data_IF_189663150169
#
_entry.id   IF_189663150169
#
_cell.length_a   1.000
_cell.length_b   1.000
_cell.length_c   1.000
_cell.angle_alpha   90.00
_cell.angle_beta   90.00
_cell.angle_gamma   90.00
#
_symmetry.space_group_name_H-M   'P 1'
#
loop_
_entity.id
_entity.type
_entity.pdbx_description
1 polymer ?
#
# COMPACT_ATOMS: atom_id res chain seq x y z
N UNK A 1 5.42 4.25 -8.39
CA UNK A 1 6.53 3.81 -7.82
C UNK A 1 7.18 5.35 -7.66
N UNK A 2 7.97 5.28 -6.22
CA UNK A 2 8.90 6.36 -5.72
C UNK A 2 10.39 6.10 -6.46
N UNK A 3 10.91 4.96 -6.83
CA UNK A 3 12.03 4.72 -7.38
C UNK A 3 11.99 5.27 -9.14
N UNK A 4 10.78 5.52 -9.65
CA UNK A 4 11.37 6.38 -10.66
C UNK A 4 10.72 7.85 -10.69
N UNK A 5 10.84 8.27 -9.80
CA UNK A 5 10.35 9.71 -9.62
C UNK A 5 11.69 10.17 -8.74
N UNK A 6 12.31 9.39 -7.79
CA UNK A 6 13.39 10.15 -7.12
C UNK A 6 14.28 8.78 -7.23
N UNK A 7 15.27 8.95 -8.71
CA UNK A 7 16.22 7.54 -9.06
C UNK A 7 17.18 7.37 -8.07
N UNK A 8 17.66 9.07 -7.64
CA UNK A 8 18.58 9.05 -6.68
C UNK A 8 18.08 10.63 -5.78
N UNK A 9 18.71 10.62 -4.68
CA UNK A 9 18.41 11.25 -3.22
C UNK A 9 18.23 12.83 -3.89
N UNK A 10 17.12 13.47 -3.65
CA UNK A 10 17.06 15.16 -4.26
C UNK A 10 17.17 15.19 -5.95
N UNK A 11 17.28 14.33 -6.74
CA UNK A 11 17.68 14.33 -7.95
C UNK A 11 16.20 13.56 -8.43
N UNK A 12 15.16 14.35 -8.99
CA UNK A 12 13.69 14.21 -9.49
C UNK A 12 13.72 13.79 -10.86
N UNK A 13 13.60 12.51 -11.06
CA UNK A 13 13.22 12.39 -12.82
C UNK A 13 11.89 13.18 -13.43
N UNK A 14 12.65 14.46 -13.95
CA UNK A 14 11.48 15.32 -15.28
C UNK A 14 10.91 14.55 -15.65
N UNK A 15 11.67 13.53 -16.83
CA UNK A 15 11.12 13.14 -17.66
C UNK A 15 10.08 11.78 -17.32
N UNK A 16 10.04 11.19 -16.54
CA UNK A 16 9.01 10.40 -15.88
C UNK A 16 7.14 11.49 -15.47
N UNK A 17 8.42 12.57 -14.65
CA UNK A 17 7.09 13.03 -14.49
C UNK A 17 6.12 13.79 -15.56
N UNK A 18 7.02 14.43 -16.72
CA UNK A 18 6.29 14.78 -17.75
C UNK A 18 5.48 13.52 -18.49
N UNK A 19 5.98 12.35 -18.36
CA UNK A 19 4.83 10.96 -18.47
C UNK A 19 3.73 10.90 -18.19
N UNK A 20 4.74 10.96 -16.67
CA UNK A 20 2.81 10.69 -15.53
C UNK A 20 1.57 11.97 -16.03
N UNK A 21 2.01 13.29 -16.09
CA UNK A 21 1.61 14.63 -16.64
C UNK A 21 0.76 14.40 -18.32
N UNK A 22 1.20 14.04 -19.11
CA UNK A 22 0.77 13.18 -20.19
C UNK A 22 -0.30 12.16 -20.39
N UNK A 23 -0.02 11.69 -19.38
CA UNK A 23 -0.91 10.52 -18.81
C UNK A 23 -2.36 10.96 -18.06
N UNK A 24 -1.93 11.96 -17.12
CA UNK A 24 -3.36 12.64 -16.36
C UNK A 24 -3.82 13.41 -17.24
N UNK A 25 -3.46 14.13 -18.34
CA UNK A 25 -4.17 14.92 -18.67
C UNK A 25 -4.79 14.00 -20.07
N UNK A 26 -4.31 13.18 -20.72
CA UNK A 26 -4.90 11.97 -21.33
C UNK A 26 -6.27 11.99 -21.01
N UNK A 27 -6.48 11.15 -19.54
CA UNK A 27 -7.55 11.07 -18.99
C UNK A 27 -7.83 11.72 -18.68
N UNK A 28 -7.83 13.09 -18.25
CA UNK A 28 -8.68 14.19 -18.28
C UNK A 28 -9.64 14.40 -19.14
N UNK A 29 -9.04 14.36 -20.56
CA UNK A 29 -9.30 14.60 -21.91
C UNK A 29 -10.71 13.77 -22.17
N UNK A 30 -10.59 12.49 -21.39
CA UNK A 30 -11.43 11.66 -21.38
C UNK A 30 -12.92 11.61 -20.40
N UNK A 31 -12.77 12.72 -19.36
CA UNK A 31 -13.27 12.27 -18.07
C UNK A 31 -12.73 11.55 -17.12
N UNK A 32 -12.00 11.00 -17.33
CA UNK A 32 -11.41 9.97 -16.41
C UNK A 32 -10.60 10.47 -15.26
N UNK A 33 -10.84 10.16 -13.79
CA UNK A 33 -10.43 10.31 -12.53
C UNK A 33 -9.30 9.27 -12.24
N UNK A 34 -8.33 10.17 -11.45
CA UNK A 34 -6.94 9.69 -11.29
C UNK A 34 -6.68 9.56 -10.12
N UNK A 35 -6.24 8.10 -9.46
CA UNK A 35 -5.96 8.24 -8.25
C UNK A 35 -4.16 7.86 -8.16
N UNK A 36 -3.54 8.88 -7.95
CA UNK A 36 -2.01 8.59 -7.67
C UNK A 36 -1.29 7.70 -6.56
N UNK A 37 -1.17 6.37 -6.86
CA UNK A 37 -0.83 5.46 -6.02
C UNK A 37 0.87 5.41 -6.26
N UNK A 38 1.54 5.24 -5.01
CA UNK A 38 2.74 5.34 -4.72
C UNK A 38 2.89 3.92 -4.69
N UNK A 39 2.62 2.90 -5.50
CA UNK A 39 2.86 1.99 -5.63
C UNK A 39 4.28 1.01 -5.60
N UNK A 40 4.38 0.08 -4.86
CA UNK A 40 5.05 -1.30 -4.29
C UNK A 40 4.48 -2.43 -3.91
N UNK A 41 5.93 -3.64 -4.35
CA UNK A 41 5.16 -5.20 -4.15
C UNK A 41 6.39 -5.29 -3.35
N UNK A 42 6.41 -6.24 -2.32
CA UNK A 42 7.68 -6.85 -1.41
C UNK A 42 8.80 -5.56 -1.65
N UNK A 43 8.58 -3.93 -1.28
CA UNK A 43 9.41 -2.87 -1.11
C UNK A 43 10.21 -2.98 -2.18
N UNK A 44 11.05 -4.00 -2.56
CA UNK A 44 12.34 -3.29 -3.22
C UNK A 44 12.90 -4.62 -4.51
N UNK A 45 13.43 -4.36 -5.38
CA UNK A 45 14.27 -5.58 -6.23
C UNK A 45 15.13 -5.93 -5.22
N UNK A 46 15.70 -6.09 -4.44
CA UNK A 46 16.58 -6.70 -3.58
C UNK A 46 16.11 -7.56 -2.48
N UNK A 47 14.61 -8.08 -2.54
CA UNK A 47 13.91 -9.14 -1.96
C UNK A 47 12.95 -9.99 -3.40
N UNK A 48 13.75 -9.94 -4.47
CA UNK A 48 13.00 -10.37 -5.81
C UNK A 48 11.79 -9.88 -6.75
N UNK A 49 11.29 -8.45 -6.22
CA UNK A 49 10.65 -7.93 -7.52
C UNK A 49 10.94 -6.67 -8.04
N UNK A 50 10.30 -5.54 -8.34
CA UNK A 50 11.21 -4.38 -8.36
C UNK A 50 11.02 -3.52 -7.72
N UNK A 51 12.02 -2.64 -8.07
CA UNK A 51 12.07 -1.08 -7.16
C UNK A 51 10.62 -0.16 -6.33
N UNK A 52 10.28 -0.64 -5.30
CA UNK A 52 8.68 0.29 -4.83
C UNK A 52 9.47 1.63 -4.83
N UNK A 53 10.65 0.85 -3.41
CA UNK A 53 11.20 2.31 -2.78
C UNK A 53 12.86 2.19 -3.46
N UNK A 54 13.15 3.52 -3.43
CA UNK A 54 14.68 4.12 -4.65
C UNK A 54 15.62 3.75 -3.58
N UNK A 55 16.44 2.06 -4.20
CA UNK A 55 17.94 1.50 -3.50
C UNK A 55 18.64 2.65 -2.90
N UNK A 56 18.76 4.06 -3.22
CA UNK A 56 19.69 4.89 -2.42
C UNK A 56 19.17 5.24 -1.21
N UNK A 57 17.73 4.90 -0.86
CA UNK A 57 17.59 4.76 0.34
C UNK A 57 17.69 3.47 1.01
N UNK A 58 16.87 2.03 0.35
CA UNK A 58 17.64 1.23 1.09
C UNK A 58 18.86 0.88 1.77
N UNK A 59 20.11 0.70 0.92
CA UNK A 59 21.25 0.92 0.74
C UNK A 59 21.55 1.55 1.90
N UNK A 60 21.03 2.63 3.06
CA UNK A 60 21.34 3.19 4.11
C UNK A 60 20.23 2.26 5.29
N UNK A 61 19.55 1.64 5.28
CA UNK A 61 18.99 0.50 6.15
C UNK A 61 19.95 -0.45 6.82
N UNK A 62 20.28 0.05 8.01
CA UNK A 62 21.41 -1.60 8.48
C UNK A 62 20.83 -2.48 8.25
N UNK A 63 21.08 -3.62 8.01
CA UNK A 63 21.10 -4.85 7.41
C UNK A 63 20.35 -5.54 8.25
N UNK A 64 19.39 -6.19 7.83
CA UNK A 64 18.80 -7.14 8.96
C UNK A 64 19.60 -8.33 9.66
N UNK A 65 19.33 -9.04 10.90
CA UNK A 65 19.98 -10.25 11.60
C UNK A 65 20.21 -11.18 10.71
N UNK A 66 19.30 -11.71 10.05
CA UNK A 66 19.85 -12.72 9.27
C UNK A 66 19.24 -12.44 7.59
N UNK A 67 20.37 -12.45 6.08
CA UNK A 67 20.55 -12.20 5.22
C UNK A 67 18.96 -12.92 4.50
N UNK A 68 18.69 -12.66 3.55
CA UNK A 68 17.55 -12.48 2.66
C UNK A 68 18.24 -13.96 1.99
N UNK A 69 17.17 -14.84 1.97
CA UNK A 69 15.31 -15.08 1.77
C UNK A 69 15.29 -15.81 2.96
N UNK A 70 16.00 -15.54 4.46
CA UNK A 70 15.49 -16.08 5.48
C UNK A 70 14.04 -15.96 6.15
N UNK A 71 13.48 -16.41 6.69
CA UNK A 71 13.23 -18.19 6.97
C UNK A 71 13.19 -18.88 5.63
N UNK A 72 12.94 -18.45 4.28
CA UNK A 72 12.46 -19.44 3.28
C UNK A 72 13.76 -20.50 2.88
N UNK A 73 14.20 -21.38 2.57
CA UNK A 73 14.95 -22.14 2.32
C UNK A 73 15.56 -22.01 0.73
N UNK A 74 14.78 -21.00 0.02
CA UNK A 74 15.14 -20.16 -1.30
C UNK A 74 14.23 -19.11 -1.71
N UNK A 75 14.88 -18.10 -2.38
CA UNK A 75 14.08 -16.61 -2.83
C UNK A 75 13.35 -17.58 -3.83
N UNK A 76 12.30 -17.10 -3.56
CA UNK A 76 10.94 -16.93 -4.11
C UNK A 76 10.63 -16.77 -5.87
N UNK A 77 10.14 -17.58 -6.52
CA UNK A 77 10.33 -17.31 -8.14
C UNK A 77 9.09 -16.08 -8.24
N UNK A 78 8.91 -16.21 -9.59
CA UNK A 78 7.72 -14.79 -9.97
C UNK A 78 5.67 -15.60 -9.90
N UNK A 79 5.57 -17.27 -9.91
CA UNK A 79 4.98 -17.59 -9.62
C UNK A 79 4.39 -17.94 -7.79
N UNK A 80 5.54 -17.21 -6.80
CA UNK A 80 5.29 -17.25 -5.71
C UNK A 80 5.81 -15.96 -4.75
N UNK A 81 6.34 -14.67 -5.72
CA UNK A 81 6.74 -13.78 -5.32
C UNK A 81 6.45 -12.71 -3.65
N UNK A 82 5.35 -13.04 -3.78
CA UNK A 82 5.16 -12.62 -2.55
C UNK A 82 4.73 -12.97 -0.66
N UNK A 83 5.69 -14.45 -1.18
CA UNK A 83 6.32 -15.11 -0.11
C UNK A 83 7.64 -14.17 0.04
N UNK A 84 7.97 -13.01 -0.52
CA UNK A 84 9.08 -12.17 -0.23
C UNK A 84 8.51 -11.40 1.13
N UNK A 85 7.29 -11.07 1.53
CA UNK A 85 6.88 -10.70 2.54
C UNK A 85 7.40 -11.15 3.24
N UNK A 86 7.08 -12.50 3.83
CA UNK A 86 7.60 -13.39 4.76
C UNK A 86 9.03 -13.59 5.24
N UNK A 87 9.46 -12.86 4.58
CA UNK A 87 11.30 -13.07 5.14
C UNK A 87 11.85 -12.12 5.68
N UNK A 88 12.66 -11.92 6.95
CA UNK A 88 12.98 -10.81 7.88
C UNK A 88 13.61 -10.05 7.10
N UNK A 89 14.04 -10.51 6.15
CA UNK A 89 15.14 -8.97 5.36
C UNK A 89 13.80 -7.86 4.76
N UNK A 90 12.65 -8.04 4.57
CA UNK A 90 11.59 -7.59 3.75
C UNK A 90 10.68 -6.68 5.15
N UNK A 91 10.53 -7.82 5.65
CA UNK A 91 9.94 -7.15 7.09
C UNK A 91 10.54 -6.38 7.89
N UNK A 92 11.66 -5.88 8.11
CA UNK A 92 12.94 -5.26 8.46
C UNK A 92 13.24 -4.01 7.41
N UNK A 93 13.36 -4.17 6.27
CA UNK A 93 12.59 -2.97 5.19
C UNK A 93 11.85 -2.13 5.71
N UNK A 94 10.41 -2.79 5.76
CA UNK A 94 9.02 -2.07 6.25
C UNK A 94 9.13 -1.23 7.05
N UNK A 95 10.21 -1.96 8.37
CA UNK A 95 10.18 -1.43 9.77
C UNK A 95 11.31 -0.15 9.64
N UNK A 96 11.99 -0.25 8.73
CA UNK A 96 12.96 1.09 8.49
C UNK A 96 12.89 2.17 8.20
N UNK A 97 11.21 1.99 7.20
CA UNK A 97 10.63 3.02 6.30
C UNK A 97 10.20 3.39 7.64
N UNK A 98 9.39 3.01 8.18
CA UNK A 98 8.63 3.08 9.41
C UNK A 98 8.67 4.32 10.44
N UNK A 99 10.22 3.65 11.03
CA UNK A 99 11.34 4.56 11.66
C UNK A 99 11.79 4.93 11.41
N UNK A 100 11.86 5.93 10.38
CA UNK A 100 12.48 7.19 9.44
C UNK A 100 14.08 6.81 9.24
N UNK A 101 14.50 5.75 9.37
CA UNK A 101 15.84 5.24 9.12
C UNK A 101 16.39 5.37 8.28
N UNK A 102 17.65 6.35 8.07
CA UNK A 102 18.34 7.17 7.07
C UNK A 102 17.36 8.35 6.21
N UNK A 103 16.48 8.57 7.27
CA UNK A 103 15.30 9.57 6.80
C UNK A 103 14.57 9.55 5.90
N UNK A 104 14.32 8.31 5.83
CA UNK A 104 12.82 7.32 5.28
C UNK A 104 11.68 8.22 4.84
N UNK A 105 11.31 8.35 6.02
CA UNK A 105 10.04 9.23 6.07
C UNK A 105 10.09 10.80 5.76
N UNK A 106 11.14 11.24 5.86
CA UNK A 106 10.78 12.47 5.28
C UNK A 106 11.21 12.93 4.43
N UNK A 107 11.85 11.52 3.71
CA UNK A 107 12.72 11.54 1.96
C UNK A 107 11.12 10.78 1.30
N UNK A 108 10.08 10.12 1.65
CA UNK A 108 9.17 10.14 1.10
C UNK A 108 7.82 11.09 1.46
N UNK A 109 8.00 12.46 1.95
CA UNK A 109 7.58 13.82 2.51
C UNK A 109 7.63 14.30 1.25
N UNK A 110 9.09 14.09 1.25
CA UNK A 110 9.47 15.19 0.44
C UNK A 110 8.92 14.79 -1.49
N UNK A 111 8.99 13.58 -1.13
CA UNK A 111 8.53 12.94 -2.80
C UNK A 111 6.98 13.46 -2.64
N UNK A 112 6.00 13.06 -1.85
CA UNK A 112 4.76 13.32 -2.17
C UNK A 112 4.24 14.93 -2.08
N UNK A 113 5.30 15.78 -1.36
CA UNK A 113 5.33 17.22 -1.55
C UNK A 113 5.21 17.63 -2.90
N UNK A 114 6.51 17.22 -3.85
CA UNK A 114 6.38 17.07 -5.05
C UNK A 114 5.48 16.93 -5.73
N UNK A 115 4.73 15.74 -5.29
CA UNK A 115 3.82 14.99 -6.47
C UNK A 115 2.34 15.61 -6.05
N UNK A 116 2.44 16.28 -4.75
CA UNK A 116 1.28 17.43 -4.85
C UNK A 116 1.23 18.66 -5.55
N UNK A 117 2.79 18.89 -5.08
CA UNK A 117 3.04 20.59 -6.37
C UNK A 117 2.70 20.12 -7.47
N UNK A 118 3.12 19.05 -7.90
CA UNK A 118 3.04 18.91 -9.94
C UNK A 118 1.70 18.78 -9.97
N UNK A 119 0.85 17.73 -9.33
CA UNK A 119 -0.69 17.34 -9.93
C UNK A 119 -1.47 18.26 -8.77
N UNK A 120 -2.03 18.79 -8.01
CA UNK A 120 -2.87 19.05 -7.39
C UNK A 120 -3.55 20.21 -7.66
N UNK A 121 -3.12 20.78 -8.91
CA UNK A 121 -3.64 21.43 -9.66
C UNK A 121 -5.05 20.69 -10.70
N UNK A 122 -4.56 19.68 -11.00
CA UNK A 122 -5.31 18.82 -12.27
C UNK A 122 -6.65 18.60 -11.55
N UNK A 123 -8.07 18.85 -12.39
CA UNK A 123 -9.28 18.95 -11.70
C UNK A 123 -9.71 17.42 -11.68
N UNK A 124 -9.36 16.74 -12.50
CA UNK A 124 -9.43 14.91 -12.56
C UNK A 124 -8.37 13.80 -11.40
N UNK A 125 -7.11 15.05 -10.76
CA UNK A 125 -6.51 14.05 -9.47
C UNK A 125 -7.85 14.05 -8.49
N UNK A 126 -8.36 12.63 -8.32
CA UNK A 126 -9.00 12.73 -7.16
C UNK A 126 -8.34 12.54 -5.88
N UNK A 127 -7.28 11.89 -5.83
CA UNK A 127 -6.37 11.72 -4.87
C UNK A 127 -5.03 11.45 -5.01
N UNK A 128 -4.60 11.15 -3.63
CA UNK A 128 -2.87 10.44 -3.46
C UNK A 128 -3.22 9.32 -2.43
N UNK A 129 -2.58 8.33 -3.06
CA UNK A 129 -2.75 6.84 -2.33
C UNK A 129 -1.22 6.63 -1.94
N UNK A 130 -1.38 6.93 -0.45
CA UNK A 130 -0.25 7.14 0.29
C UNK A 130 1.28 6.17 0.06
N UNK A 131 0.80 5.00 -0.09
CA UNK A 131 1.60 3.47 -0.36
C UNK A 131 0.68 2.20 -0.58
N UNK A 132 0.98 1.59 -1.81
CA UNK A 132 0.48 0.37 -1.87
C UNK A 132 0.63 -0.79 -1.08
N UNK A 133 -0.79 -1.68 0.07
CA UNK A 133 -0.30 -2.92 0.40
C UNK A 133 0.73 -2.73 1.63
N UNK A 134 0.49 -1.71 2.02
CA UNK A 134 1.79 -1.64 3.88
C UNK A 134 1.72 -2.93 4.71
N UNK A 135 2.84 -3.45 4.12
CA UNK A 135 3.32 -4.66 5.26
C UNK A 135 3.36 -3.93 6.96
N UNK A 136 2.95 -5.28 7.80
CA UNK A 136 3.37 -4.98 9.42
C UNK A 136 4.37 -4.22 9.98
N UNK A 137 5.35 -4.55 8.98
CA UNK A 137 6.90 -3.97 9.81
C UNK A 137 7.91 -5.33 10.00
N UNK A 138 8.69 -5.41 11.09
CA UNK A 138 9.33 -6.32 11.15
C UNK A 138 9.11 -7.23 12.94
N UNK A 139 7.87 -8.28 12.02
CA UNK A 139 7.49 -9.65 13.56
C UNK A 139 8.38 -10.32 13.82
N UNK A 140 9.60 -10.20 12.96
CA UNK A 140 10.59 -11.14 13.74
C UNK A 140 11.36 -10.91 15.28
N UNK A 141 11.36 -9.43 15.20
CA UNK A 141 11.80 -8.87 16.28
C UNK A 141 10.35 -8.57 17.16
N UNK A 142 9.24 -7.91 16.88
CA UNK A 142 7.87 -7.74 17.31
C UNK A 142 7.30 -8.18 17.14
N UNK A 143 6.66 -9.47 17.90
CA UNK A 143 6.04 -10.44 17.31
C UNK A 143 4.32 -10.13 17.10
N UNK A 144 4.42 -9.25 18.19
CA UNK A 144 2.87 -8.68 18.16
C UNK A 144 2.64 -7.62 17.02
N UNK A 145 3.54 -7.32 16.48
CA UNK A 145 3.30 -6.79 14.89
C UNK A 145 2.28 -7.49 14.05
N UNK A 146 1.83 -9.02 14.40
CA UNK A 146 0.88 -9.94 13.40
C UNK A 146 -0.40 -9.46 13.61
N UNK A 147 -0.93 -8.59 14.76
CA UNK A 147 -1.95 -7.76 15.10
C UNK A 147 -1.89 -6.54 13.98
N UNK A 148 -3.11 -6.72 13.06
CA UNK A 148 -2.88 -5.47 11.87
C UNK A 148 -3.67 -4.25 12.74
N UNK A 149 -4.33 -3.92 14.03
CA UNK A 149 -4.51 -3.01 15.18
C UNK A 149 -3.15 -2.42 15.65
N UNK A 150 -1.95 -3.09 15.94
CA UNK A 150 -0.70 -3.23 16.56
C UNK A 150 0.15 -2.15 15.51
N UNK A 151 0.32 -3.05 14.35
CA UNK A 151 1.01 -2.43 13.30
C UNK A 151 0.16 -1.31 12.99
N UNK A 152 -0.85 -1.22 12.21
CA UNK A 152 -1.15 -0.36 11.71
C UNK A 152 -1.56 1.58 12.60
N UNK A 153 -1.60 1.02 14.46
CA UNK A 153 -1.38 2.27 15.55
C UNK A 153 0.28 2.57 15.70
N UNK A 154 1.14 1.73 15.58
CA UNK A 154 2.61 2.02 15.86
C UNK A 154 3.40 2.00 14.53
N UNK A 155 3.23 2.06 13.32
CA UNK A 155 3.79 2.18 12.15
C UNK A 155 3.08 3.03 11.49
N UNK A 156 1.86 2.38 10.82
CA UNK A 156 1.15 3.16 9.75
C UNK A 156 0.88 4.48 10.26
N UNK A 157 -0.01 4.59 11.09
CA UNK A 157 -0.64 5.67 11.40
C UNK A 157 0.01 7.00 11.87
N UNK A 158 1.25 6.78 12.49
CA UNK A 158 2.32 8.06 12.75
C UNK A 158 3.14 8.16 11.43
N UNK A 159 3.53 7.39 10.80
CA UNK A 159 3.83 7.42 9.45
C UNK A 159 2.78 8.21 8.04
N UNK A 160 1.78 7.75 8.00
CA UNK A 160 0.73 8.53 7.49
C UNK A 160 0.42 9.98 7.99
N UNK A 161 0.45 10.41 9.50
CA UNK A 161 0.49 11.68 9.65
C UNK A 161 1.38 12.52 9.26
N UNK A 162 2.53 12.26 9.13
CA UNK A 162 3.91 12.84 8.66
C UNK A 162 3.70 13.12 7.01
N UNK A 163 3.45 12.21 6.42
CA UNK A 163 3.33 12.89 4.58
C UNK A 163 2.13 13.40 4.52
N UNK A 164 0.67 12.91 5.04
CA UNK A 164 -0.13 13.88 5.02
C UNK A 164 0.12 15.12 5.26
N UNK A 165 0.69 15.90 6.92
CA UNK A 165 1.05 17.12 6.66
C UNK A 165 2.03 17.47 5.90
N UNK A 166 2.88 16.65 5.24
CA UNK A 166 3.81 17.49 4.00
C UNK A 166 2.93 17.97 3.26
N UNK A 167 1.79 16.61 2.61
CA UNK A 167 1.38 17.25 1.22
C UNK A 167 0.23 18.45 1.94
N UNK A 168 -0.21 18.24 2.66
CA UNK A 168 -1.26 19.63 3.11
C UNK A 168 -0.22 20.60 3.17
N UNK A 169 0.57 21.21 3.52
CA UNK A 169 1.99 22.42 3.23
C UNK A 169 1.79 22.81 2.18
N UNK A 170 1.37 22.24 0.71
CA UNK A 170 1.08 22.37 -0.62
C UNK A 170 0.00 22.29 -1.53
N UNK A 171 -0.82 21.29 -0.79
CA UNK A 171 -2.11 20.70 -1.33
C UNK A 171 -3.21 20.53 -0.02
N UNK A 172 -3.76 21.65 0.67
CA UNK A 172 -5.01 21.27 1.35
C UNK A 172 -6.47 20.52 0.86
N UNK A 173 -6.41 20.57 -0.22
CA UNK A 173 -8.10 20.06 -1.16
C UNK A 173 -7.78 18.57 -1.33
N UNK A 174 -7.16 18.16 -1.98
CA UNK A 174 -7.25 16.73 -3.10
C UNK A 174 -6.84 15.43 -1.82
N UNK A 175 -8.22 14.28 -2.62
CA UNK A 175 -7.92 13.63 -1.20
C UNK A 175 -6.61 12.91 -0.98
N UNK A 176 -6.78 12.14 0.33
CA UNK A 176 -5.72 11.55 0.73
C UNK A 176 -6.23 9.80 1.06
N UNK A 177 -6.10 9.09 0.07
CA UNK A 177 -6.29 7.81 0.09
C UNK A 177 -5.16 7.24 1.28
N UNK A 178 -5.63 5.76 1.96
CA UNK A 178 -4.61 5.25 2.88
C UNK A 178 -5.26 4.20 2.98
N UNK A 179 -4.39 3.03 3.26
CA UNK A 179 -4.29 2.01 3.60
C UNK A 179 -4.45 0.89 5.07
N UNK A 180 -4.92 0.30 5.42
CA UNK A 180 -4.32 -0.38 6.48
C UNK A 180 -3.45 -1.17 6.17
N UNK A 181 -2.79 -1.72 6.90
CA UNK A 181 -1.54 -3.08 6.73
C UNK A 181 -2.70 -4.43 5.47
N UNK A 182 -2.08 -5.48 4.81
CA UNK A 182 -2.35 -5.71 3.62
C UNK A 182 -3.55 -6.96 4.22
N UNK A 183 -4.01 -7.46 5.37
CA UNK A 183 -4.71 -7.96 6.26
C UNK A 183 -5.48 -6.97 6.81
N UNK A 184 -5.80 -6.08 7.67
CA UNK A 184 -6.23 -5.22 8.36
C UNK A 184 -7.47 -4.80 7.90
N UNK A 185 -8.10 -4.66 6.79
CA UNK A 185 -9.65 -4.14 6.50
C UNK A 185 -10.65 -5.70 6.39
N UNK A 186 -9.95 -6.29 7.07
CA UNK A 186 -11.07 -7.69 7.23
C UNK A 186 -11.87 -7.81 8.15
N UNK A 187 -11.41 -7.03 9.59
CA UNK A 187 -12.17 -6.92 11.04
C UNK A 187 -12.11 -5.10 10.75
N UNK A 188 -12.70 -5.07 12.58
CA UNK A 188 -12.85 -3.67 12.73
C UNK A 188 -12.03 -3.70 14.28
N UNK A 189 -11.51 -2.00 14.77
CA UNK A 189 -11.15 -2.34 16.14
C UNK A 189 -9.50 -1.72 16.08
N UNK A 190 -9.45 -1.75 17.34
CA UNK A 190 -7.99 -1.09 17.76
C UNK A 190 -6.52 -2.13 17.67
N UNK A 191 -7.51 -3.49 17.59
CA UNK A 191 -6.13 -4.92 17.83
C UNK A 191 -6.75 -5.66 16.07
N UNK A 192 -7.59 -5.74 15.83
CA UNK A 192 -8.03 -7.12 14.65
C UNK A 192 -8.28 -6.06 13.68
N UNK A 193 -8.61 -4.58 13.61
CA UNK A 193 -8.53 -3.43 12.13
C UNK A 193 -8.01 -3.19 11.55
N UNK A 194 -7.75 -1.71 11.11
CA UNK A 194 -6.82 -1.07 11.11
C UNK A 194 -6.02 -0.37 11.96
N UNK A 195 -6.54 -0.27 13.46
CA UNK A 195 -5.10 0.38 14.93
C UNK A 195 -5.55 1.85 14.50
N UNK A 196 -5.97 2.38 13.28
CA UNK A 196 -6.26 3.94 13.75
C UNK A 196 -7.13 4.48 14.13
N UNK A 197 -6.49 5.52 15.36
CA UNK A 197 -7.32 6.26 15.96
C UNK A 197 -7.81 7.27 15.45
N UNK A 198 -7.40 8.10 14.15
CA UNK A 198 -7.60 9.00 13.49
C UNK A 198 -7.46 8.85 12.03
N UNK A 199 -7.93 9.65 10.49
CA UNK A 199 -7.92 9.58 9.68
C UNK A 199 -5.84 10.47 9.46
N UNK A 200 -5.55 10.10 8.41
CA UNK A 200 -3.96 10.97 8.51
C UNK A 200 -4.26 12.45 8.25
N UNK A 201 -3.73 12.94 9.19
CA UNK A 201 -3.29 14.67 9.39
C UNK A 201 -3.83 14.99 10.86
N UNK A 202 -5.51 14.08 10.83
CA UNK A 202 -6.02 14.22 12.07
C UNK A 202 -7.56 14.98 11.81
N UNK A 203 -8.27 15.03 12.80
CA UNK A 203 -9.82 15.46 12.10
C UNK A 203 -10.33 15.87 11.38
N UNK A 204 -9.38 17.10 10.94
CA UNK A 204 -9.89 18.31 10.36
C UNK A 204 -9.82 17.74 8.62
N UNK A 205 -9.49 16.72 8.52
CA UNK A 205 -9.04 16.00 6.94
C UNK A 205 -10.30 14.95 6.98
N UNK A 206 -10.79 14.30 7.80
CA UNK A 206 -11.67 13.27 7.67
C UNK A 206 -12.46 13.54 6.87
N UNK A 207 -13.31 14.96 5.89
CA UNK A 207 -14.28 15.47 4.60
C UNK A 207 -13.02 14.83 3.62
N UNK A 208 -11.87 14.78 3.76
CA UNK A 208 -10.96 14.48 2.57
C UNK A 208 -9.60 13.21 2.65
N UNK A 209 -10.53 12.28 3.18
CA UNK A 209 -9.56 11.27 3.72
C UNK A 209 -10.49 10.10 3.12
N UNK A 210 -9.80 9.26 2.04
CA UNK A 210 -10.62 7.87 2.07
C UNK A 210 -9.85 6.73 2.58
N UNK A 211 -10.55 5.51 3.38
CA UNK A 211 -9.75 4.64 3.57
C UNK A 211 -9.94 3.61 2.35
N UNK A 212 -9.17 3.53 1.40
CA UNK A 212 -8.39 2.41 0.53
C UNK A 212 -8.32 1.45 1.49
N UNK A 213 -9.28 -0.07 0.68
CA UNK A 213 -9.29 -1.36 1.17
C UNK A 213 -9.18 -2.09 -0.46
N UNK A 214 -8.33 -3.69 -0.19
CA UNK A 214 -8.62 -4.51 -1.78
C UNK A 214 -9.41 -5.70 -0.85
N UNK A 215 -9.79 -5.97 -1.63
CA UNK A 215 -10.34 -7.37 -1.86
C UNK A 215 -9.78 -8.35 -3.17
N UNK A 216 -9.11 -9.59 -2.61
CA UNK A 216 -8.63 -11.26 -3.31
C UNK A 216 -9.22 -11.81 -2.58
N UNK A 217 -9.87 -12.66 -3.33
CA UNK A 217 -10.58 -14.20 -3.21
C UNK A 217 -8.98 -14.78 -2.98
N UNK A 218 -8.39 -14.69 -1.82
CA UNK A 218 -7.25 -15.71 -1.95
C UNK A 218 -7.87 -16.22 -0.57
N UNK A 219 -7.76 -17.48 -0.08
CA UNK A 219 -7.62 -17.90 1.51
C UNK A 219 -6.73 -17.76 2.11
N UNK A 220 -6.61 -17.46 3.89
CA UNK A 220 -5.44 -17.25 4.70
C UNK A 220 -4.24 -17.88 4.22
N UNK A 221 -3.98 -18.86 3.26
CA UNK A 221 -3.02 -19.03 2.52
C UNK A 221 -2.52 -18.19 1.46
N UNK A 222 -0.75 -17.46 1.51
CA UNK A 222 -0.23 -16.60 1.27
C UNK A 222 0.49 -17.16 -0.64
N UNK A 223 -0.84 -18.36 -0.58
CA UNK A 223 -1.03 -18.50 -2.23
C UNK A 223 -1.37 -17.45 -3.36
N UNK A 224 -0.27 -16.23 -3.43
CA UNK A 224 -0.99 -14.97 -4.52
C UNK A 224 -0.53 -14.91 -5.35
N UNK A 225 -1.24 -15.84 -6.33
CA UNK A 225 -1.98 -15.95 -7.36
C UNK A 225 -2.95 -15.50 -7.80
N UNK A 226 -3.32 -14.38 -7.79
CA UNK A 226 -4.82 -13.72 -9.07
C UNK A 226 -4.64 -14.42 -10.17
N UNK A 227 -5.60 -14.98 -10.37
CA UNK A 227 -6.46 -15.96 -11.10
C UNK A 227 -5.91 -17.77 -11.56
N UNK A 228 -5.92 -18.23 -10.47
CA UNK A 228 -5.95 -19.58 -10.64
C UNK A 228 -7.29 -20.12 -10.55
N UNK A 229 -7.58 -20.48 -11.57
CA UNK A 229 -8.54 -21.37 -11.89
C UNK A 229 -9.67 -22.21 -11.23
N UNK A 230 -9.27 -22.70 -10.51
CA UNK A 230 -8.93 -23.69 -9.70
C UNK A 230 -9.19 -23.36 -7.65
N UNK A 231 -9.71 -22.35 -7.68
CA UNK A 231 -9.93 -22.03 -6.17
C UNK A 231 -10.59 -23.17 -5.80
N UNK A 232 -9.63 -23.81 -5.03
CA UNK A 232 -10.92 -24.98 -4.00
C UNK A 232 -12.23 -24.78 -3.46
N UNK A 233 -13.35 -25.43 -3.45
CA UNK A 233 -14.97 -25.23 -3.51
C UNK A 233 -15.04 -24.41 -1.73
N UNK A 234 -14.11 -24.93 -1.07
CA UNK A 234 -13.63 -24.86 0.20
C UNK A 234 -13.68 -23.21 0.75
N UNK A 235 -12.53 -22.79 -0.37
CA UNK A 235 -11.35 -21.65 -0.18
C UNK A 235 -12.83 -20.61 -0.66
N UNK A 236 -14.13 -20.87 -2.19
CA UNK A 236 -14.58 -19.99 -2.26
C UNK A 236 -15.63 -20.19 -1.64
N UNK A 237 -16.16 -20.98 -1.04
CA UNK A 237 -17.07 -20.92 0.28
C UNK A 237 -16.53 -19.51 1.40
N UNK A 238 -15.24 -20.08 1.88
CA UNK A 238 -15.00 -19.32 2.85
C UNK A 238 -14.95 -17.50 1.99
N UNK A 239 -14.20 -17.47 1.16
CA UNK A 239 -14.55 -15.84 0.43
C UNK A 239 -15.95 -15.21 0.28
N UNK A 240 -17.12 -16.38 0.17
CA UNK A 240 -17.88 -15.87 -0.44
C UNK A 240 -18.83 -15.42 0.71
N UNK A 241 -18.91 -16.31 2.08
CA UNK A 241 -19.82 -16.24 3.25
C UNK A 241 -18.84 -15.62 4.28
N UNK A 242 -17.87 -15.45 4.65
CA UNK A 242 -16.57 -15.18 5.90
C UNK A 242 -15.94 -13.89 5.08
N UNK A 243 -14.85 -14.19 4.04
CA UNK A 243 -13.57 -13.08 4.06
C UNK A 243 -14.31 -11.72 3.41
N UNK A 244 -15.04 -12.04 2.66
CA UNK A 244 -15.64 -10.87 1.67
C UNK A 244 -16.19 -10.09 2.20
N UNK A 245 -17.69 -10.99 2.88
CA UNK A 245 -18.80 -9.93 3.69
C UNK A 245 -18.01 -9.71 4.93
N UNK A 246 -16.67 -9.98 5.60
CA UNK A 246 -16.03 -9.06 6.44
C UNK A 246 -15.34 -7.97 6.33
N UNK A 247 -14.71 -7.91 5.15
CA UNK A 247 -14.26 -6.59 4.31
C UNK A 247 -15.34 -5.41 3.65
N UNK A 248 -15.95 -6.10 3.03
CA UNK A 248 -17.52 -5.35 2.72
C UNK A 248 -18.31 -4.56 4.31
N UNK A 249 -18.41 -5.72 5.13
CA UNK A 249 -19.39 -5.24 6.37
C UNK A 249 -18.30 -3.82 6.85
N UNK A 250 -17.31 -3.84 7.36
CA UNK A 250 -16.20 -3.71 8.14
C UNK A 250 -17.00 -1.99 8.52
N UNK A 251 -16.80 -1.83 9.87
CA UNK A 251 -17.27 -0.89 10.54
C UNK A 251 -16.56 0.22 10.22
N UNK A 252 -14.84 0.11 10.06
CA UNK A 252 -14.24 0.85 10.23
C UNK A 252 -13.63 2.25 9.47
N UNK A 253 -14.56 2.83 8.32
CA UNK A 253 -14.77 3.69 7.36
C UNK A 253 -16.03 4.60 8.56
N UNK A 254 -16.80 4.06 9.21
CA UNK A 254 -17.54 4.34 10.09
C UNK A 254 -17.02 4.77 11.51
N UNK A 255 -15.73 4.46 11.77
CA UNK A 255 -15.18 4.33 13.18
C UNK A 255 -14.13 5.18 13.14
N UNK A 256 -13.55 5.59 11.91
CA UNK A 256 -12.70 6.73 11.47
C UNK A 256 -13.24 8.55 11.13
N UNK A 257 -14.48 7.88 10.09
CA UNK A 257 -15.04 9.09 9.56
C UNK A 257 -14.20 8.84 8.07
N UNK A 258 -14.77 9.89 7.17
CA UNK A 258 -14.51 10.22 5.61
C UNK A 258 -15.31 9.06 5.12
N UNK A 259 -14.73 8.55 3.65
CA UNK A 259 -15.12 8.07 3.11
C UNK A 259 -14.34 6.29 2.77
N UNK A 260 -14.88 5.49 2.03
CA UNK A 260 -14.15 4.03 1.57
C UNK A 260 -14.07 4.22 0.13
N UNK A 261 -12.84 3.57 -0.58
CA UNK A 261 -12.61 3.48 -1.96
C UNK A 261 -12.17 1.64 -2.13
N UNK A 262 -12.83 0.53 -2.65
CA UNK A 262 -12.03 -0.43 -3.40
C UNK A 262 -10.87 -0.12 -4.58
N UNK A 263 -9.81 0.28 -3.77
CA UNK A 263 -8.78 0.51 -4.91
C UNK A 263 -8.28 -0.79 -5.90
N UNK A 264 -8.10 -2.42 -5.28
CA UNK A 264 -8.04 -3.49 -5.82
C UNK A 264 -8.84 -4.63 -5.51
N UNK A 265 -9.04 -5.54 -6.46
CA UNK A 265 -9.63 -6.21 -6.26
C UNK A 265 -9.41 -7.11 -7.87
N UNK A 266 -9.93 -8.35 -7.79
CA UNK A 266 -9.24 -9.59 -8.77
C UNK A 266 -7.89 -9.21 -9.27
N UNK A 267 -7.73 -10.33 -10.12
CA UNK A 267 -6.28 -10.04 -10.83
C UNK A 267 -6.29 -12.07 -11.68
N UNK A 268 -5.74 -11.24 -12.54
CA UNK A 268 -5.49 -12.36 -13.99
C UNK A 268 -4.40 -12.66 -14.55
N UNK A 269 -3.93 -13.30 -14.84
CA UNK A 269 -2.41 -14.34 -15.72
C UNK A 269 -2.98 -14.02 -16.75
N UNK A 270 -4.09 -13.57 -17.88
CA UNK A 270 -4.73 -13.28 -19.00
C UNK A 270 -5.10 -14.57 -19.81
N UNK A 271 -5.39 -15.18 -18.51
CA UNK A 271 -6.50 -16.53 -19.10
C UNK A 271 -7.79 -15.85 -19.40
N UNK A 272 -8.36 -17.03 -20.20
CA UNK A 272 -9.92 -16.95 -20.78
C UNK A 272 -10.99 -17.00 -19.54
N UNK A 273 -10.80 -17.26 -18.26
CA UNK A 273 -11.19 -17.86 -17.11
C UNK A 273 -11.41 -16.42 -16.54
N UNK A 274 -11.21 -15.36 -16.59
CA UNK A 274 -11.52 -14.08 -16.26
C UNK A 274 -12.59 -13.36 -15.98
N UNK A 275 -13.75 -13.95 -17.39
CA UNK A 275 -15.08 -13.31 -17.65
C UNK A 275 -15.85 -13.06 -16.61
N UNK A 276 -15.73 -14.44 -15.60
CA UNK A 276 -16.72 -14.43 -14.30
C UNK A 276 -16.24 -13.93 -13.43
N UNK A 277 -15.09 -12.91 -13.13
CA UNK A 277 -15.04 -11.97 -11.79
C UNK A 277 -15.44 -11.00 -11.35
N UNK A 278 -16.34 -10.45 -12.22
CA UNK A 278 -16.93 -9.37 -12.67
C UNK A 278 -18.55 -9.29 -11.99
N UNK A 279 -19.14 -10.91 -11.89
CA UNK A 279 -20.15 -10.77 -11.02
C UNK A 279 -20.47 -10.72 -9.73
N UNK A 280 -20.49 -10.23 -8.69
CA UNK A 280 -20.96 -9.96 -7.69
C UNK A 280 -22.51 -9.46 -7.70
#
# INVERSE_FOLDING_TARGET
MWAGVEPQRQQYNVTYLNIMKQIVELLESNNIYVVLDMHQDVLSSRFGTYDGIPLWLYDRFPPPNHAYPFPLSSTPSDNNWALGYMTEACSHGFQCLYDNVGGAVDSMSDFWRLIATTFGHYPNVLGYELINEPWMGNYFVKPTLLFPGIAGSKNLLPFYDKLAKAIRTVDTKTLIFYEPITYGERLSGQIFGSGFSHVPGGIDYQNRSVLSYHYYCTTLAINLVPGNENIPIFDRVLCNNIEGPAVFRSNEIRRLGGSGFLTEFGGCDGSSACDNQLEV
#
